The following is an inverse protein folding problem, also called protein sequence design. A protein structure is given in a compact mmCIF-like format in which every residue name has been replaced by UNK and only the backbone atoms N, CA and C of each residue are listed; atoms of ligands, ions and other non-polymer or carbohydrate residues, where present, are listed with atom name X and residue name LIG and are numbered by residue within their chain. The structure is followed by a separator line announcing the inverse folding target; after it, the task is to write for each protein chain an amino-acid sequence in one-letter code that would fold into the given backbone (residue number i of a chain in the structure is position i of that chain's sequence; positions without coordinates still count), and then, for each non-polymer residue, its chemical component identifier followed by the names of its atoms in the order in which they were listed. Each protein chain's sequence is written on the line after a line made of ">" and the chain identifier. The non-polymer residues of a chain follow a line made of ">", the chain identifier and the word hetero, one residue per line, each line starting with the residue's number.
data_IF_367850612495
#
_entry.id   IF_367850612495
#
_cell.length_a   1.000
_cell.length_b   1.000
_cell.length_c   1.000
_cell.angle_alpha   90.00
_cell.angle_beta   90.00
_cell.angle_gamma   90.00
#
_symmetry.space_group_name_H-M   'P 1'
#
loop_
_entity.id
_entity.type
_entity.pdbx_description
1 polymer ?
#
# COMPACT_ATOMS: atom_id res chain seq x y z
N UNK A 1 6.24 14.47 -12.59
CA UNK A 1 7.13 13.68 -12.69
C UNK A 1 5.76 12.74 -13.26
N UNK A 2 5.51 11.84 -14.38
CA UNK A 2 4.82 10.83 -15.27
C UNK A 2 5.26 9.61 -14.33
N UNK A 3 3.98 9.12 -13.90
CA UNK A 3 4.27 7.12 -13.62
C UNK A 3 4.06 6.63 -14.48
N UNK A 4 5.24 5.41 -14.74
CA UNK A 4 5.56 4.22 -15.78
C UNK A 4 5.01 3.51 -15.04
N UNK A 5 4.93 2.39 -15.40
CA UNK A 5 4.88 1.18 -15.56
C UNK A 5 5.94 0.51 -15.24
N UNK A 6 6.14 -0.78 -14.45
CA UNK A 6 7.60 -1.57 -14.04
C UNK A 6 7.17 -2.31 -15.34
N UNK A 7 8.10 -3.13 -15.49
CA UNK A 7 9.20 -4.06 -16.44
C UNK A 7 8.98 -5.39 -15.36
N UNK A 8 8.97 -6.79 -15.65
CA UNK A 8 9.01 -8.25 -14.56
C UNK A 8 10.82 -7.53 -13.96
N UNK A 9 11.18 -7.47 -14.67
CA UNK A 9 12.92 -7.36 -14.08
C UNK A 9 13.05 -5.94 -13.97
N UNK A 10 12.38 -4.92 -14.04
CA UNK A 10 12.27 -4.11 -12.55
C UNK A 10 11.78 -4.15 -11.52
N UNK A 11 10.62 -5.06 -10.92
CA UNK A 11 10.28 -4.81 -9.51
C UNK A 11 11.33 -5.51 -8.36
N UNK A 12 12.57 -5.70 -9.28
CA UNK A 12 13.93 -5.40 -7.71
C UNK A 12 13.85 -3.87 -7.10
N UNK A 13 13.53 -3.32 -8.27
CA UNK A 13 13.99 -1.77 -7.47
C UNK A 13 12.76 -1.00 -6.58
N UNK A 14 11.71 -1.94 -6.34
CA UNK A 14 11.28 -1.39 -5.33
C UNK A 14 11.67 -1.36 -4.21
N UNK A 15 12.71 -2.41 -3.69
CA UNK A 15 14.00 -2.17 -2.58
C UNK A 15 14.36 -1.02 -2.77
N UNK A 16 14.79 -0.22 -3.70
CA UNK A 16 15.81 0.95 -3.48
C UNK A 16 14.68 2.30 -2.79
N UNK A 17 13.97 2.12 -2.90
CA UNK A 17 12.88 3.11 -2.22
C UNK A 17 13.19 2.98 -0.75
N UNK A 18 13.73 4.68 -0.43
CA UNK A 18 14.14 4.45 1.13
C UNK A 18 13.14 5.42 2.05
N UNK A 19 12.42 3.73 2.48
CA UNK A 19 11.25 3.75 3.51
C UNK A 19 11.39 4.26 4.84
N UNK A 20 12.88 5.02 5.02
CA UNK A 20 12.52 5.80 6.73
C UNK A 20 12.00 6.26 7.22
N UNK A 21 11.02 6.19 8.46
CA UNK A 21 10.23 6.89 9.02
C UNK A 21 10.50 6.50 10.18
N UNK A 22 10.01 8.13 10.88
CA UNK A 22 10.07 7.93 13.03
C UNK A 22 8.27 7.68 12.53
N UNK A 23 7.77 7.02 13.92
CA UNK A 23 6.55 6.49 14.02
C UNK A 23 6.45 7.08 15.63
N UNK A 24 5.72 7.53 16.08
CA UNK A 24 5.32 8.14 17.20
C UNK A 24 4.12 7.67 17.74
N UNK A 25 3.34 7.36 16.86
CA UNK A 25 1.81 7.64 17.17
C UNK A 25 1.26 6.24 16.30
N UNK A 26 0.49 5.02 16.62
CA UNK A 26 0.17 4.05 16.26
C UNK A 26 -1.41 4.58 16.24
N UNK A 27 -1.91 3.94 15.60
CA UNK A 27 -3.48 3.04 15.63
C UNK A 27 -3.56 1.92 16.28
N UNK A 28 -4.40 1.89 17.15
CA UNK A 28 -5.58 -0.06 17.04
C UNK A 28 -6.87 0.47 16.88
N UNK A 29 -7.70 -0.80 16.31
CA UNK A 29 -8.72 -0.49 15.93
C UNK A 29 -9.46 -1.51 17.81
N UNK A 30 -10.19 -0.59 18.19
CA UNK A 30 -10.93 -1.21 19.28
C UNK A 30 -12.50 -0.86 19.20
N UNK A 31 -13.51 -1.68 19.56
CA UNK A 31 -14.77 -1.25 19.87
C UNK A 31 -15.05 -0.74 18.31
N UNK A 32 -14.55 -1.13 17.32
CA UNK A 32 -14.71 -0.19 15.72
C UNK A 32 -14.40 0.94 15.79
N UNK A 33 -13.59 1.39 16.45
CA UNK A 33 -12.97 3.17 16.62
C UNK A 33 -11.72 3.06 16.47
N UNK A 34 -11.00 3.50 15.44
CA UNK A 34 -9.59 3.86 15.53
C UNK A 34 -8.91 4.83 16.97
N UNK A 35 -8.04 4.08 17.84
CA UNK A 35 -7.77 4.56 19.02
C UNK A 35 -6.57 4.56 18.86
N UNK A 36 -5.88 6.01 18.54
CA UNK A 36 -4.76 6.48 18.80
C UNK A 36 -3.70 5.98 20.05
N UNK A 37 -2.51 5.55 19.88
CA UNK A 37 -1.90 5.34 21.27
C UNK A 37 -0.38 6.21 20.55
N UNK A 38 0.36 6.24 21.70
CA UNK A 38 1.76 6.91 21.65
C UNK A 38 3.08 5.30 21.47
N UNK A 39 3.39 5.46 20.66
CA UNK A 39 4.70 4.45 20.72
C UNK A 39 5.46 4.61 19.55
N UNK A 40 7.15 4.12 19.76
CA UNK A 40 8.16 4.99 19.09
C UNK A 40 8.95 4.05 18.12
N UNK A 41 8.95 3.79 17.25
CA UNK A 41 9.86 3.45 16.21
C UNK A 41 10.86 3.96 15.63
N UNK A 42 12.17 3.80 15.09
CA UNK A 42 12.91 4.63 13.86
C UNK A 42 13.44 3.31 13.01
N UNK A 43 12.30 3.29 11.97
CA UNK A 43 12.43 2.58 11.00
C UNK A 43 13.28 3.03 9.67
N UNK A 44 15.12 2.51 9.69
CA UNK A 44 15.51 3.18 9.23
C UNK A 44 16.22 2.51 7.71
N UNK A 45 14.95 1.55 7.47
CA UNK A 45 15.04 0.82 6.02
C UNK A 45 13.97 -0.71 6.28
N UNK A 46 14.29 -1.21 5.17
CA UNK A 46 13.51 -2.49 5.05
C UNK A 46 13.63 -3.73 6.25
N UNK A 47 13.03 -4.22 6.40
CA UNK A 47 13.29 -4.95 8.12
C UNK A 47 14.17 -6.24 7.01
N UNK A 48 14.90 -7.46 7.61
CA UNK A 48 15.93 -8.56 7.93
C UNK A 48 15.89 -9.28 6.62
N UNK A 49 14.31 -9.44 6.73
CA UNK A 49 13.44 -10.33 5.76
C UNK A 49 12.57 -9.71 4.98
N UNK A 50 12.34 -8.77 4.52
CA UNK A 50 11.23 -7.85 3.87
C UNK A 50 11.36 -8.66 2.42
N UNK A 51 12.77 -8.39 1.81
CA UNK A 51 12.87 -8.47 0.58
C UNK A 51 12.69 -9.82 0.18
N UNK A 52 13.17 -10.62 0.83
CA UNK A 52 12.99 -12.64 0.69
C UNK A 52 11.43 -13.31 0.64
N UNK A 53 10.67 -12.39 1.87
CA UNK A 53 9.55 -12.47 1.71
C UNK A 53 8.26 -12.38 0.79
N UNK A 54 8.39 -10.54 0.69
CA UNK A 54 7.74 -9.93 -0.19
C UNK A 54 8.14 -10.27 -1.78
N UNK A 55 9.37 -10.28 -2.10
CA UNK A 55 9.80 -10.37 -3.75
C UNK A 55 8.76 -11.66 -3.95
N UNK A 56 9.06 -12.49 -3.80
CA UNK A 56 7.97 -13.93 -4.48
C UNK A 56 6.28 -13.37 -4.84
N UNK A 57 6.02 -12.53 -3.63
CA UNK A 57 4.54 -11.59 -3.62
C UNK A 57 4.44 -11.05 -4.53
N UNK A 58 5.46 -10.16 -4.76
CA UNK A 58 4.95 -8.64 -5.76
C UNK A 58 5.52 -9.77 -7.24
N UNK A 59 6.32 -10.68 -7.36
CA UNK A 59 6.73 -11.20 -9.02
C UNK A 59 5.49 -12.32 -9.42
N UNK A 60 4.58 -13.01 -8.10
CA UNK A 60 3.41 -13.47 -8.61
C UNK A 60 2.09 -12.50 -8.90
N UNK A 61 2.29 -11.39 -8.06
CA UNK A 61 1.45 -10.63 -8.63
C UNK A 61 1.72 -10.12 -9.96
N UNK A 62 2.44 -9.59 -10.39
CA UNK A 62 3.33 -9.15 -11.65
C UNK A 62 3.07 -10.60 -12.83
N UNK A 63 3.37 -11.75 -12.90
CA UNK A 63 2.89 -12.86 -13.58
C UNK A 63 1.38 -13.41 -14.00
N UNK A 64 0.63 -12.98 -12.65
CA UNK A 64 -0.81 -12.61 -12.89
C UNK A 64 -1.50 -11.56 -13.59
N UNK A 65 -1.03 -10.74 -13.64
CA UNK A 65 -1.38 -9.18 -14.97
C UNK A 65 -1.50 -8.31 -13.29
N UNK A 66 -1.00 -8.09 -12.51
CA UNK A 66 -0.73 -6.91 -11.65
C UNK A 66 0.03 -5.69 -11.63
N UNK A 67 -0.76 -4.39 -11.44
CA UNK A 67 0.33 -3.31 -12.64
C UNK A 67 0.90 -2.76 -11.31
N UNK A 68 2.48 -2.66 -11.62
CA UNK A 68 2.84 -1.65 -10.68
C UNK A 68 3.86 -0.58 -11.30
N UNK A 69 2.89 0.46 -10.86
CA UNK A 69 3.55 2.05 -11.05
C UNK A 69 4.47 2.62 -10.24
N UNK A 70 5.22 3.09 -10.91
CA UNK A 70 6.58 3.99 -10.25
C UNK A 70 6.30 5.14 -10.76
N UNK A 71 7.20 6.09 -10.23
CA UNK A 71 8.23 7.29 -10.46
C UNK A 71 8.93 7.27 -10.09
N UNK A 72 10.26 7.90 -11.02
CA UNK A 72 11.48 8.29 -11.03
C UNK A 72 11.74 9.59 -11.36
N UNK A 73 13.20 9.96 -10.63
CA UNK A 73 13.54 11.44 -10.69
C UNK A 73 15.56 10.71 -10.71
N UNK A 74 15.24 10.99 -12.42
CA UNK A 74 16.52 10.22 -12.66
C UNK A 74 16.67 8.52 -13.36
N UNK A 75 17.71 8.15 -12.51
CA UNK A 75 17.45 6.95 -12.46
C UNK A 75 16.89 6.43 -11.28
N UNK A 76 16.44 7.28 -10.34
CA UNK A 76 16.45 6.44 -9.11
C UNK A 76 14.45 6.93 -8.87
N UNK A 77 14.03 5.32 -8.39
CA UNK A 77 12.72 5.18 -8.01
C UNK A 77 12.41 5.73 -6.90
N UNK A 78 11.48 6.80 -6.54
CA UNK A 78 11.36 7.43 -5.52
C UNK A 78 9.89 7.36 -5.32
N UNK A 79 9.33 6.72 -5.63
CA UNK A 79 8.06 6.16 -5.47
C UNK A 79 7.00 5.10 -6.12
N UNK A 80 6.42 4.41 -5.39
CA UNK A 80 5.96 2.97 -6.54
C UNK A 80 4.66 2.54 -5.92
N UNK A 81 3.65 2.38 -6.46
CA UNK A 81 2.44 1.58 -5.65
C UNK A 81 2.06 0.05 -7.06
N UNK A 82 1.90 -1.16 -6.39
CA UNK A 82 1.26 -2.44 -6.59
C UNK A 82 -0.07 -2.49 -6.58
N UNK A 83 -1.01 -2.43 -7.44
CA UNK A 83 -2.29 -3.13 -7.35
C UNK A 83 -2.60 -4.47 -8.11
N UNK A 84 -2.69 -5.55 -6.75
CA UNK A 84 -2.94 -6.95 -7.09
C UNK A 84 -4.09 -7.24 -8.34
N UNK A 85 -4.29 -8.38 -8.66
CA UNK A 85 -5.16 -8.78 -9.11
C UNK A 85 -6.21 -10.03 -8.50
N UNK A 86 -5.46 -10.16 -7.89
CA UNK A 86 -6.83 -11.21 -6.62
C UNK A 86 -7.94 -10.74 -6.10
N UNK A 87 -8.99 -11.02 -5.83
CA UNK A 87 -10.13 -10.51 -5.58
C UNK A 87 -10.01 -10.53 -4.30
N UNK A 88 -10.39 -9.51 -3.72
CA UNK A 88 -10.37 -9.53 -1.97
C UNK A 88 -11.64 -8.50 -1.87
N UNK A 89 -12.23 -8.90 -0.12
CA UNK A 89 -13.37 -8.05 0.60
C UNK A 89 -15.00 -9.45 0.00
N UNK A 90 -15.59 -8.79 0.91
CA UNK A 90 -16.50 -10.29 1.12
C UNK A 90 -17.34 -10.66 -0.05
N UNK A 91 -17.47 -9.95 -0.95
CA UNK A 91 -18.32 -9.90 -2.68
C UNK A 91 -17.24 -10.39 -3.62
N UNK A 92 -15.53 -10.26 -3.45
CA UNK A 92 -14.87 -10.92 -4.23
C UNK A 92 -14.73 -9.57 -6.02
N UNK A 93 -14.90 -7.93 -5.08
CA UNK A 93 -14.92 -7.28 -6.00
C UNK A 93 -13.98 -6.16 -5.60
N UNK A 94 -13.10 -5.96 -4.32
CA UNK A 94 -11.87 -5.44 -4.58
C UNK A 94 -11.03 -5.84 -4.88
N UNK A 95 -9.77 -5.05 -5.39
CA UNK A 95 -8.33 -5.33 -5.71
C UNK A 95 -7.25 -4.90 -4.70
N UNK A 96 -6.40 -5.51 -4.04
CA UNK A 96 -5.33 -5.00 -3.82
C UNK A 96 -4.35 -3.91 -3.68
N UNK A 97 -4.32 -2.96 -2.82
CA UNK A 97 -3.22 -2.07 -2.93
C UNK A 97 -1.93 -2.59 -2.05
N UNK A 98 -1.36 -3.66 -2.81
CA UNK A 98 -0.32 -4.58 -2.24
C UNK A 98 0.79 -4.11 -1.90
N UNK A 99 1.36 -3.18 -2.32
CA UNK A 99 2.40 -2.39 -2.45
C UNK A 99 2.60 -0.55 -2.45
N UNK A 100 2.68 0.23 -1.40
CA UNK A 100 2.58 1.50 -1.65
C UNK A 100 3.79 2.52 -1.10
N UNK A 101 5.00 3.26 -1.43
CA UNK A 101 5.82 3.75 -0.84
C UNK A 101 5.95 4.76 -1.56
N UNK A 102 6.64 6.03 -1.00
CA UNK A 102 7.09 7.15 -0.75
C UNK A 102 7.94 7.69 -0.59
N UNK A 103 9.38 7.39 -0.94
CA UNK A 103 10.77 7.84 -0.55
C UNK A 103 10.71 8.97 0.79
N UNK A 104 11.07 8.63 1.82
CA UNK A 104 11.16 9.42 2.81
C UNK A 104 11.65 11.41 2.33
N UNK A 105 12.48 11.12 1.82
CA UNK A 105 12.91 12.99 1.34
C UNK A 105 12.18 13.16 0.13
N UNK A 106 11.21 12.52 -0.57
CA UNK A 106 9.90 12.85 -1.41
C UNK A 106 8.20 12.94 -0.78
N UNK A 107 8.31 12.37 0.44
CA UNK A 107 6.68 12.51 1.07
C UNK A 107 6.27 14.06 1.50
N UNK A 108 5.15 14.26 1.33
CA UNK A 108 4.37 16.06 1.24
C UNK A 108 4.82 16.68 0.08
N UNK A 109 4.92 15.55 -0.97
CA UNK A 109 4.79 16.08 -2.67
C UNK A 109 3.82 15.84 -3.30
N UNK A 110 2.67 15.30 -2.63
CA UNK A 110 1.25 14.52 -3.48
C UNK A 110 1.53 13.59 -4.47
N UNK A 111 2.66 13.02 -4.49
CA UNK A 111 3.36 12.25 -5.03
C UNK A 111 2.51 10.48 -4.52
N UNK A 112 2.34 10.44 -3.54
CA UNK A 112 1.50 8.87 -2.80
C UNK A 112 -0.25 9.57 -3.48
N UNK A 113 -0.06 10.90 -3.42
CA UNK A 113 -1.73 10.59 -3.68
C UNK A 113 -1.92 10.83 -5.23
N UNK A 114 -0.92 11.06 -6.24
CA UNK A 114 -1.18 10.98 -7.58
C UNK A 114 -1.31 9.44 -7.99
N UNK A 115 -0.06 8.18 -7.19
CA UNK A 115 -0.17 7.31 -7.41
C UNK A 115 -1.31 5.89 -6.82
N UNK A 116 -2.04 6.49 -5.66
CA UNK A 116 -3.50 6.02 -5.22
C UNK A 116 -4.46 6.26 -6.25
N UNK A 117 -4.00 7.41 -6.55
CA UNK A 117 -5.50 7.62 -7.83
C UNK A 117 -5.16 7.32 -8.93
N UNK A 118 -4.45 7.07 -9.54
CA UNK A 118 -4.05 5.84 -10.40
C UNK A 118 -4.11 4.22 -10.15
N UNK A 119 -4.00 3.97 -9.13
CA UNK A 119 -4.37 2.12 -8.89
C UNK A 119 -6.33 2.29 -8.74
N UNK A 120 -6.87 3.23 -7.78
CA UNK A 120 -8.07 3.46 -7.85
C UNK A 120 -8.63 3.58 -9.64
N UNK A 121 -8.17 4.35 -10.19
CA UNK A 121 -8.85 4.26 -11.41
C UNK A 121 -8.24 2.87 -12.53
N UNK A 122 -7.09 2.50 -12.34
CA UNK A 122 -6.78 0.80 -13.08
C UNK A 122 -7.76 0.01 -11.85
N UNK A 123 -8.24 -0.28 -10.90
CA UNK A 123 -8.91 -1.22 -9.98
C UNK A 123 -10.46 -0.98 -10.97
N UNK A 124 -10.87 0.81 -11.53
CA UNK A 124 -12.36 0.54 -12.16
C UNK A 124 -12.19 -0.02 -12.87
N UNK A 125 -11.21 0.62 -14.18
CA UNK A 125 -11.36 -0.37 -15.53
C UNK A 125 -11.13 -1.93 -15.73
N UNK A 126 -10.33 -2.82 -14.27
CA UNK A 126 -10.46 -4.00 -14.25
C UNK A 126 -11.53 -4.87 -13.37
N UNK A 127 -13.07 -3.24 -13.55
CA UNK A 127 -14.50 -4.33 -13.18
C UNK A 127 -14.26 -4.21 -11.71
N UNK A 128 -13.74 -3.84 -10.96
CA UNK A 128 -13.47 -3.90 -9.33
C UNK A 128 -14.53 -2.63 -8.70
N UNK A 129 -14.68 -2.80 -7.60
CA UNK A 129 -15.69 -2.03 -6.87
C UNK A 129 -14.87 -0.66 -5.96
N UNK A 130 -13.47 -1.34 -5.87
CA UNK A 130 -12.44 -0.19 -5.05
C UNK A 130 -11.07 -1.24 -4.63
N UNK A 131 -10.67 -0.63 -4.01
CA UNK A 131 -9.66 -0.89 -3.14
C UNK A 131 -9.01 -1.05 -1.87
N UNK A 132 -8.74 -2.40 -1.61
CA UNK A 132 -8.28 -3.09 -0.54
C UNK A 132 -7.19 -2.50 -0.08
N UNK A 133 -7.10 -1.89 1.30
CA UNK A 133 -5.81 -1.41 1.57
C UNK A 133 -5.47 -2.40 2.94
N UNK A 134 -4.60 -3.13 3.27
CA UNK A 134 -3.57 -3.55 4.39
C UNK A 134 -2.61 -2.75 5.24
N UNK A 135 -2.82 -1.53 6.08
CA UNK A 135 -1.77 -1.16 6.42
C UNK A 135 -1.42 -1.25 7.86
N UNK A 136 -0.49 -0.59 7.72
CA UNK A 136 0.36 -0.58 9.14
C UNK A 136 -0.12 0.48 10.19
N UNK A 137 0.16 0.08 11.19
CA UNK A 137 -0.92 0.93 12.51
C UNK A 137 -0.17 2.39 12.35
N UNK A 138 0.63 2.63 11.57
CA UNK A 138 0.99 3.73 11.91
C UNK A 138 -0.14 5.32 11.42
N UNK A 139 -0.33 5.82 12.16
CA UNK A 139 -1.13 7.06 12.23
C UNK A 139 -1.15 8.16 11.38
N UNK A 140 -0.08 8.51 10.45
CA UNK A 140 0.27 9.07 9.67
C UNK A 140 -0.22 8.61 8.39
N UNK A 141 0.10 6.75 8.00
CA UNK A 141 -0.15 6.15 6.76
C UNK A 141 -1.95 6.48 6.76
N UNK A 142 -2.47 6.12 8.03
CA UNK A 142 -3.85 5.50 8.21
C UNK A 142 -4.42 6.78 7.91
N UNK A 143 -3.94 7.93 8.43
CA UNK A 143 -4.83 9.32 7.87
C UNK A 143 -4.13 9.77 7.43
N UNK A 144 -3.22 9.01 5.89
CA UNK A 144 -3.58 9.38 4.97
C UNK A 144 -4.68 8.55 3.61
N UNK A 145 -4.71 7.36 3.98
CA UNK A 145 -5.96 6.71 3.60
C UNK A 145 -7.06 7.21 3.63
N UNK A 146 -7.39 7.44 5.09
CA UNK A 146 -8.71 7.85 5.66
C UNK A 146 -9.26 9.55 4.87
N UNK A 147 -7.78 10.37 4.86
CA UNK A 147 -7.97 11.83 3.69
C UNK A 147 -8.27 11.32 1.91
N UNK A 148 -8.00 9.77 1.51
CA UNK A 148 -8.48 9.76 0.23
C UNK A 148 -9.79 9.38 0.36
N UNK A 149 -10.54 8.99 1.01
CA UNK A 149 -11.88 8.68 1.37
C UNK A 149 -11.78 7.10 1.76
N UNK A 150 -10.77 6.49 2.60
CA UNK A 150 -10.50 5.43 2.89
C UNK A 150 -11.75 5.19 4.06
N UNK A 151 -11.93 4.12 4.31
CA UNK A 151 -13.31 3.83 5.72
C UNK A 151 -12.34 2.38 5.87
N UNK A 152 -13.11 1.84 7.13
CA UNK A 152 -12.37 0.77 8.00
C UNK A 152 -13.65 -0.53 7.56
N UNK A 153 -13.08 -1.37 6.82
CA UNK A 153 -13.63 -3.05 6.46
C UNK A 153 -14.44 -3.43 7.58
N UNK A 154 -14.88 -3.78 7.37
CA UNK A 154 -16.09 -4.46 8.82
C UNK A 154 -15.85 -5.97 9.02
N UNK A 155 -15.55 -6.77 7.76
CA UNK A 155 -14.96 -8.37 7.61
C UNK A 155 -13.79 -8.36 6.47
N UNK A 156 -12.54 -7.89 7.83
CA UNK A 156 -11.48 -8.07 7.52
C UNK A 156 -10.86 -9.59 6.20
N UNK A 157 -9.86 -9.30 5.16
CA UNK A 157 -9.60 -10.48 4.53
C UNK A 157 -8.65 -11.51 5.34
N UNK A 158 -9.14 -12.79 5.42
CA UNK A 158 -8.68 -13.65 6.62
C UNK A 158 -7.12 -13.91 6.32
N UNK A 159 -6.82 -14.16 4.81
CA UNK A 159 -5.60 -14.41 5.14
C UNK A 159 -4.19 -13.25 5.01
N UNK A 160 -5.17 -12.02 4.68
CA UNK A 160 -4.14 -10.91 5.06
C UNK A 160 -4.05 -10.33 6.36
N UNK A 161 -5.45 -10.47 7.21
CA UNK A 161 -5.58 -10.38 8.35
C UNK A 161 -4.45 -11.34 9.43
N UNK A 162 -4.64 -12.76 8.47
CA UNK A 162 -3.58 -14.16 9.71
C UNK A 162 -2.15 -13.55 9.29
N UNK A 163 -1.74 -12.38 8.51
CA UNK A 163 -0.16 -12.36 7.84
C UNK A 163 -0.13 -11.12 8.52
N UNK A 164 -0.65 -10.45 8.81
CA UNK A 164 -0.55 -8.87 9.94
C UNK A 164 -1.35 -8.92 10.36
N UNK A 165 -1.71 -9.55 11.69
CA UNK A 165 -2.94 -9.19 12.59
C UNK A 165 -3.49 -7.83 13.19
N UNK A 166 -2.10 -7.22 13.02
CA UNK A 166 -1.96 -5.39 13.90
C UNK A 166 -2.34 -4.58 12.67
N UNK A 167 -2.57 -5.01 11.33
CA UNK A 167 -3.20 -3.92 10.33
C UNK A 167 -4.20 -3.42 10.26
N UNK A 168 -4.51 -1.91 10.04
CA UNK A 168 -5.67 -1.42 9.94
C UNK A 168 -5.96 -1.54 8.40
N UNK A 169 -7.25 -2.31 8.16
CA UNK A 169 -7.68 -3.19 7.45
C UNK A 169 -8.86 -2.07 6.55
N UNK A 170 -8.73 -1.64 5.28
CA UNK A 170 -9.76 -0.75 5.00
C UNK A 170 -10.21 -0.87 3.44
N UNK A 171 -10.79 -0.21 2.98
CA UNK A 171 -12.17 0.04 1.72
C UNK A 171 -11.62 1.14 1.49
N UNK A 172 -11.44 1.45 -0.41
CA UNK A 172 -11.65 2.62 -0.51
C UNK A 172 -12.80 2.40 -2.28
N UNK A 173 -14.16 3.39 -2.31
CA UNK A 173 -14.60 2.45 -3.52
C UNK A 173 -13.89 3.22 -4.52
N UNK A 174 -13.99 2.66 -6.04
CA UNK A 174 -13.60 3.18 -7.15
C UNK A 174 -15.36 4.08 -7.30
N UNK A 175 -14.80 5.37 -7.06
CA UNK A 175 -16.29 6.69 -7.57
C UNK A 175 -16.10 6.18 -9.26
#
# INVERSE_FOLDING_TARGET
>A
MAPVLLQRQQLDRLWDIDRSEIIDTLYRLQDGKLQSYAEYYDVRGWAPHDRETYTPIHAACFDRGGAFFALFEGEEIVAAAALDTEPRGPQRDLRQLLFFYVSAHKRGQGLGRQLFQLCLRQAAQDGAAGLYVSSIPNKSTVDFYLAQGCRLIEQPDTELFAREPEDIHLVCPCR
#
